data_IF_512377273925
#
_entry.id   IF_512377273925
#
_cell.length_a   1.000
_cell.length_b   1.000
_cell.length_c   1.000
_cell.angle_alpha   90.00
_cell.angle_beta   90.00
_cell.angle_gamma   90.00
#
_symmetry.space_group_name_H-M   'P 1'
#
loop_
_entity.id
_entity.type
_entity.pdbx_description
1 polymer ?
#
# COMPACT_ATOMS: atom_id res chain seq x y z
N UNK A 1 -8.24 -4.99 -10.95
CA UNK A 1 -8.38 -3.70 -9.99
C UNK A 1 -8.58 -2.47 -11.46
N UNK A 2 -7.49 -2.21 -11.81
CA UNK A 2 -7.59 -0.76 -12.50
C UNK A 2 -7.86 -0.94 -13.59
N UNK A 3 -7.59 -2.52 -14.38
CA UNK A 3 -8.26 -2.47 -15.79
C UNK A 3 -9.66 -3.10 -15.95
N UNK A 4 -10.09 -4.06 -14.81
CA UNK A 4 -11.55 -4.11 -14.44
C UNK A 4 -12.45 -3.10 -13.95
N UNK A 5 -11.65 -1.61 -13.76
CA UNK A 5 -12.78 -0.56 -13.60
C UNK A 5 -12.51 0.61 -14.63
N UNK A 6 -11.99 -0.10 -15.70
CA UNK A 6 -12.26 0.95 -16.68
C UNK A 6 -11.08 2.17 -16.92
N UNK A 7 -10.48 2.24 -15.90
CA UNK A 7 -8.95 3.00 -15.79
C UNK A 7 -7.78 2.87 -16.33
N UNK A 8 -7.70 3.93 -17.47
CA UNK A 8 -6.15 3.79 -18.41
C UNK A 8 -5.24 4.68 -16.87
N UNK A 9 -4.07 3.96 -17.00
CA UNK A 9 -3.06 4.21 -15.81
C UNK A 9 -2.07 4.76 -17.13
N UNK A 10 -1.52 5.53 -16.97
CA UNK A 10 -0.31 5.92 -17.46
C UNK A 10 0.75 5.68 -17.09
N UNK A 11 1.22 4.72 -16.21
CA UNK A 11 1.70 3.91 -16.36
C UNK A 11 1.79 2.98 -15.40
N UNK A 12 1.70 1.46 -15.81
CA UNK A 12 1.35 0.30 -14.78
C UNK A 12 2.92 -0.31 -14.58
N UNK A 13 3.37 -0.33 -12.60
CA UNK A 13 3.68 -0.67 -12.26
C UNK A 13 4.08 -2.18 -11.58
N UNK A 14 2.68 -3.04 -12.22
CA UNK A 14 2.06 -4.38 -12.05
C UNK A 14 3.43 -5.45 -11.64
N UNK A 15 4.21 -5.25 -12.91
CA UNK A 15 5.11 -6.32 -13.18
C UNK A 15 6.37 -6.22 -11.98
N UNK A 16 6.90 -4.91 -11.67
CA UNK A 16 8.52 -3.97 -11.01
C UNK A 16 7.93 -4.38 -9.96
N UNK A 17 6.60 -4.22 -9.31
CA UNK A 17 6.41 -3.58 -7.70
C UNK A 17 6.44 -5.31 -7.48
N UNK A 18 6.30 -6.38 -7.74
CA UNK A 18 6.48 -7.74 -6.95
C UNK A 18 7.95 -8.27 -6.62
N UNK A 19 8.40 -7.61 -8.02
CA UNK A 19 9.83 -8.36 -7.93
C UNK A 19 11.11 -7.22 -7.41
N UNK A 20 10.57 -6.16 -7.17
CA UNK A 20 11.17 -5.06 -6.51
C UNK A 20 10.50 -5.63 -4.69
N UNK A 21 10.07 -6.14 -4.79
CA UNK A 21 9.14 -6.76 -3.32
C UNK A 21 10.25 -7.68 -2.83
N UNK A 22 10.03 -9.29 -3.76
CA UNK A 22 10.87 -10.03 -3.73
C UNK A 22 12.79 -9.64 -3.36
N UNK A 23 13.44 -8.72 -4.53
CA UNK A 23 14.38 -8.32 -4.08
C UNK A 23 14.86 -7.63 -2.45
N UNK A 24 13.52 -6.72 -1.79
CA UNK A 24 13.89 -6.53 -0.30
C UNK A 24 13.70 -7.77 0.59
N UNK A 25 13.15 -8.48 0.53
CA UNK A 25 13.03 -9.62 1.21
C UNK A 25 14.10 -10.28 1.27
N UNK A 26 14.95 -10.73 0.25
CA UNK A 26 16.29 -10.95 0.02
C UNK A 26 17.00 -10.00 0.98
N UNK A 27 16.91 -8.84 0.33
CA UNK A 27 18.05 -7.64 1.32
C UNK A 27 17.68 -7.80 3.14
N UNK A 28 16.18 -8.18 3.34
CA UNK A 28 15.46 -8.16 4.58
C UNK A 28 16.78 -9.59 5.03
N UNK A 29 17.07 -10.63 4.64
CA UNK A 29 17.55 -11.70 4.85
C UNK A 29 19.14 -11.88 5.13
N UNK A 30 19.09 -10.70 4.28
CA UNK A 30 20.62 -10.67 4.24
C UNK A 30 21.58 -9.02 5.15
N UNK A 31 20.28 -8.75 5.79
CA UNK A 31 20.56 -7.96 6.95
C UNK A 31 21.54 -6.53 6.08
N UNK A 32 20.86 -5.89 4.91
CA UNK A 32 21.60 -4.85 3.75
C UNK A 32 20.48 -3.92 4.29
N UNK A 33 20.45 -3.18 5.00
CA UNK A 33 19.73 -1.89 5.11
C UNK A 33 19.73 -1.05 4.54
N UNK A 34 20.79 -0.65 3.68
CA UNK A 34 20.75 0.69 2.92
C UNK A 34 19.93 0.34 1.63
N UNK A 35 20.18 -1.36 1.14
CA UNK A 35 19.73 -1.64 -0.23
C UNK A 35 17.87 -1.67 0.12
N UNK A 36 17.47 -2.14 1.19
CA UNK A 36 15.95 -2.29 1.84
C UNK A 36 15.17 -1.10 1.62
N UNK A 37 15.71 0.32 2.27
CA UNK A 37 15.85 1.74 2.45
C UNK A 37 15.87 2.14 0.96
N UNK A 38 16.43 1.67 0.20
CA UNK A 38 16.46 2.42 -1.42
C UNK A 38 15.02 1.75 -2.23
N UNK A 39 14.78 0.21 -1.92
CA UNK A 39 14.14 -0.47 -2.67
C UNK A 39 12.65 0.06 -2.12
N UNK A 40 12.57 0.52 -0.78
CA UNK A 40 11.32 0.51 0.16
C UNK A 40 11.03 2.31 -0.81
N UNK A 41 11.66 2.78 -1.15
CA UNK A 41 12.09 4.54 -1.67
C UNK A 41 10.87 4.15 -2.57
N UNK A 42 11.88 3.28 -3.50
CA UNK A 42 11.21 2.93 -5.20
C UNK A 42 9.76 2.73 -4.94
N UNK A 43 9.66 1.39 -4.29
CA UNK A 43 8.22 1.46 -3.77
C UNK A 43 7.41 2.43 -3.74
N UNK A 44 7.23 3.43 -2.74
CA UNK A 44 6.69 4.47 -1.90
C UNK A 44 7.04 5.61 -3.38
N UNK A 45 7.45 5.99 -4.57
CA UNK A 45 7.84 6.12 -5.56
C UNK A 45 6.82 5.75 -6.89
N UNK A 46 6.28 4.50 -6.82
CA UNK A 46 5.52 3.92 -7.75
C UNK A 46 4.06 4.04 -7.17
N UNK A 47 3.88 3.25 -5.97
CA UNK A 47 2.54 3.95 -5.62
C UNK A 47 2.30 5.37 -5.60
N UNK A 48 2.93 6.20 -5.07
CA UNK A 48 2.69 7.87 -5.33
C UNK A 48 2.84 8.40 -7.00
N UNK A 49 3.02 7.95 -8.32
CA UNK A 49 2.66 7.89 -9.20
C UNK A 49 1.67 7.34 -9.37
N UNK A 50 1.55 6.09 -9.06
CA UNK A 50 -0.08 5.38 -9.60
C UNK A 50 -1.24 6.05 -8.72
N UNK A 51 -1.12 6.75 -7.28
CA UNK A 51 -2.15 7.48 -6.93
C UNK A 51 -2.65 8.82 -7.39
N UNK A 52 -1.65 9.47 -7.77
CA UNK A 52 -1.89 10.67 -8.52
C UNK A 52 -2.21 10.55 -9.81
N UNK A 53 -2.30 9.96 -10.50
CA UNK A 53 -2.53 9.36 -11.94
C UNK A 53 -4.39 8.78 -11.54
N UNK A 54 -4.69 7.98 -10.77
CA UNK A 54 -5.79 7.83 -10.20
C UNK A 54 -6.74 9.01 -9.88
N UNK A 55 -6.09 9.47 -8.85
CA UNK A 55 -6.79 10.79 -8.05
C UNK A 55 -6.83 11.89 -9.28
N UNK A 56 -6.10 12.28 -10.36
CA UNK A 56 -6.91 12.75 -11.20
C UNK A 56 -7.62 12.38 -11.97
N UNK A 57 -7.95 10.93 -11.94
CA UNK A 57 -9.42 10.02 -12.94
C UNK A 57 -10.41 9.95 -11.65
N UNK A 58 -10.56 10.35 -10.83
CA UNK A 58 -11.36 10.33 -9.61
C UNK A 58 -12.79 10.61 -9.96
N UNK A 59 -12.83 11.94 -10.71
CA UNK A 59 -14.52 12.51 -10.76
C UNK A 59 -14.69 11.16 -11.67
N UNK A 60 -14.04 10.67 -12.62
CA UNK A 60 -14.70 9.94 -13.67
C UNK A 60 -14.89 8.02 -13.19
N UNK A 61 -14.43 8.13 -11.70
CA UNK A 61 -14.85 6.76 -11.03
C UNK A 61 -16.03 6.73 -10.60
N UNK A 62 -16.96 5.90 -11.23
CA UNK A 62 -18.62 6.26 -10.57
C UNK A 62 -18.69 5.20 -9.43
N UNK A 63 -17.53 4.27 -9.41
CA UNK A 63 -17.83 2.96 -8.58
C UNK A 63 -17.53 3.70 -7.00
N UNK A 64 -18.24 3.59 -5.94
CA UNK A 64 -18.35 3.95 -4.51
C UNK A 64 -17.39 3.05 -3.56
N UNK A 65 -17.32 1.52 -3.96
CA UNK A 65 -16.36 0.98 -3.11
C UNK A 65 -15.18 1.10 -3.81
N UNK A 66 -14.57 0.96 -5.54
CA UNK A 66 -13.46 1.64 -5.82
C UNK A 66 -13.20 3.06 -5.05
N UNK A 67 -13.72 4.04 -5.03
CA UNK A 67 -13.15 5.65 -4.33
C UNK A 67 -12.75 4.93 -2.62
N UNK A 68 -13.94 4.07 -1.84
CA UNK A 68 -13.86 3.99 -0.52
C UNK A 68 -12.26 3.35 -0.07
N UNK A 69 -11.92 2.25 -1.25
CA UNK A 69 -10.72 1.49 -1.46
C UNK A 69 -9.48 2.47 -1.28
N UNK A 70 -9.59 3.33 -2.29
CA UNK A 70 -8.50 4.49 -3.16
C UNK A 70 -8.17 5.42 -1.75
N UNK A 71 -9.56 5.63 -1.06
CA UNK A 71 -9.22 6.03 0.14
C UNK A 71 -8.17 6.35 1.35
N UNK A 72 -8.82 4.59 1.20
CA UNK A 72 -7.91 3.51 2.48
C UNK A 72 -6.52 3.54 1.63
N UNK A 73 -6.16 3.54 0.83
CA UNK A 73 -4.65 3.22 0.19
C UNK A 73 -3.96 4.86 -0.01
N UNK A 74 -5.10 5.69 -0.13
CA UNK A 74 -4.22 7.02 -0.05
C UNK A 74 -4.00 7.67 1.62
N UNK A 75 -4.13 6.47 2.52
CA UNK A 75 -4.10 6.87 4.33
C UNK A 75 -2.80 6.28 4.33
N UNK A 76 -2.70 5.12 3.85
CA UNK A 76 -1.22 4.38 3.92
C UNK A 76 0.20 4.67 3.58
N UNK A 77 0.85 5.64 2.91
CA UNK A 77 1.63 6.22 2.71
C UNK A 77 1.84 7.73 3.74
N UNK A 78 0.64 8.15 4.64
CA UNK A 78 1.20 8.82 5.15
C UNK A 78 1.38 8.22 6.52
N UNK A 79 1.04 7.27 6.78
CA UNK A 79 1.12 6.62 8.12
C UNK A 79 2.65 6.79 8.54
N UNK A 80 3.10 7.03 9.76
CA UNK A 80 4.02 6.94 10.45
C UNK A 80 3.93 6.38 11.56
N UNK A 81 5.38 5.64 12.15
CA UNK A 81 5.50 4.83 12.75
C UNK A 81 4.47 4.58 14.22
N UNK A 82 4.23 6.11 14.63
CA UNK A 82 3.71 6.23 15.85
C UNK A 82 2.50 7.01 15.94
N UNK A 83 1.63 6.94 14.72
CA UNK A 83 0.57 6.40 14.45
C UNK A 83 -0.30 5.91 15.36
N UNK A 84 -1.70 6.46 15.92
CA UNK A 84 -3.00 5.04 16.18
C UNK A 84 -3.54 4.93 15.42
N UNK A 85 -4.36 4.06 15.08
CA UNK A 85 -4.97 3.30 13.97
C UNK A 85 -4.70 2.90 13.18
N UNK A 86 -3.24 2.21 13.00
CA UNK A 86 -2.84 1.87 11.86
C UNK A 86 -3.27 1.16 10.78
N UNK A 87 -3.58 1.25 9.57
CA UNK A 87 -3.54 0.04 8.58
C UNK A 87 -2.64 -0.94 8.74
N UNK A 88 -3.50 -2.45 9.36
CA UNK A 88 -2.74 -3.69 8.82
C UNK A 88 -2.87 -4.05 7.90
N UNK A 89 -4.05 -4.17 7.53
CA UNK A 89 -4.66 -5.21 6.44
C UNK A 89 -5.49 -4.21 5.06
N UNK A 90 -5.34 -4.17 3.73
CA UNK A 90 -5.51 -3.44 3.09
C UNK A 90 -7.18 -3.77 2.87
N UNK A 91 -7.65 -5.10 2.57
CA UNK A 91 -8.49 -5.37 2.54
C UNK A 91 -10.02 -5.30 3.72
N UNK A 92 -9.22 -4.88 4.55
CA UNK A 92 -9.74 -5.60 6.03
C UNK A 92 -9.24 -4.29 7.11
N UNK A 93 -9.60 -2.63 6.57
CA UNK A 93 -9.09 -1.60 7.33
C UNK A 93 -9.04 -1.42 9.03
N UNK A 94 -10.77 -2.17 9.65
CA UNK A 94 -10.76 -2.22 10.58
C UNK A 94 -10.08 -3.29 11.73
N UNK A 95 -9.03 -4.11 11.24
CA UNK A 95 -8.18 -4.99 11.62
C UNK A 95 -7.05 -4.25 12.36
N UNK A 96 -7.22 -4.79 13.88
CA UNK A 96 -5.95 -4.71 15.26
C UNK A 96 -5.04 -5.63 15.32
N UNK A 97 -3.79 -5.23 14.89
CA UNK A 97 -2.78 -6.16 15.17
C UNK A 97 -2.32 -6.51 16.74
N UNK A 98 -2.78 -7.21 17.55
CA UNK A 98 -2.71 -8.04 18.59
C UNK A 98 -1.07 -8.44 18.82
N UNK A 99 -0.50 -8.58 19.96
CA UNK A 99 0.55 -9.26 19.56
C UNK A 99 0.39 -10.81 20.46
N UNK A 100 1.11 -11.63 20.20
CA UNK A 100 0.83 -12.95 19.86
C UNK A 100 0.69 -13.17 21.66
N UNK A 101 -0.19 -13.69 21.82
CA UNK A 101 -1.02 -14.31 23.13
C UNK A 101 -1.65 -13.04 23.52
N UNK A 102 -1.68 -12.03 23.44
CA UNK A 102 -2.64 -11.20 23.91
C UNK A 102 -4.15 -10.79 23.71
N UNK A 103 -4.40 -12.03 22.55
CA UNK A 103 -6.11 -12.09 22.14
C UNK A 103 -6.92 -12.36 23.11
N UNK A 104 -6.32 -12.69 24.56
CA UNK A 104 -7.50 -13.04 25.00
C UNK A 104 -7.61 -11.87 26.17
N UNK A 105 -7.34 -10.66 26.26
CA UNK A 105 -7.39 -9.45 26.81
C UNK A 105 -8.04 -8.38 25.91
N UNK A 106 -9.89 -7.97 26.01
CA UNK A 106 -10.68 -7.14 25.59
C UNK A 106 -9.69 -5.77 25.62
N UNK A 107 -9.87 -5.20 24.50
CA UNK A 107 -9.12 -3.73 24.73
C UNK A 107 -9.88 -2.64 24.20
#
# INVERSE_FOLDING_TARGET
MAQEAGLKLRQSHARLGPRLVAQVSRYTHARQFKRIRKGLRRLKGYTGRVMRDIQRQVDAITDSALREKIAVVNRLPRQKPKNKRKLHALHEPDVDCISKGKARKRY
#
